data_IF_841319236366
#
_entry.id   IF_841319236366
#
_cell.length_a   1.000
_cell.length_b   1.000
_cell.length_c   1.000
_cell.angle_alpha   90.00
_cell.angle_beta   90.00
_cell.angle_gamma   90.00
#
_symmetry.space_group_name_H-M   'P 1'
#
loop_
_entity.id
_entity.type
_entity.pdbx_description
1 polymer ?
#
# COMPACT_ATOMS: atom_id res chain seq x y z
N UNK A 1 -1.76 -17.57 -12.18
CA UNK A 1 -0.98 -17.43 -10.65
C UNK A 1 -1.44 -15.83 -10.24
N UNK A 2 -2.23 -15.65 -9.58
CA UNK A 2 -2.81 -14.62 -8.78
C UNK A 2 -1.95 -13.88 -7.56
N UNK A 3 -1.19 -12.69 -7.78
CA UNK A 3 -0.59 -12.00 -7.27
C UNK A 3 -1.47 -11.26 -5.71
N UNK A 4 -1.09 -10.95 -4.88
CA UNK A 4 -1.11 -10.54 -3.94
C UNK A 4 -1.11 -8.96 -3.43
N UNK A 5 -1.99 -8.33 -3.31
CA UNK A 5 -1.14 -6.85 -2.67
C UNK A 5 -2.02 -6.29 -1.56
N UNK A 6 -0.75 -5.48 -0.56
CA UNK A 6 -1.47 -5.42 0.77
C UNK A 6 -0.84 -4.07 0.91
N UNK A 7 -2.11 -3.13 1.48
CA UNK A 7 -2.25 -1.87 2.21
C UNK A 7 -2.08 -1.88 3.22
N UNK A 8 -0.72 -1.46 4.36
CA UNK A 8 -0.42 -1.18 5.49
C UNK A 8 -1.11 0.36 5.43
N UNK A 9 -1.47 0.62 7.17
CA UNK A 9 -1.94 2.05 7.03
C UNK A 9 -2.23 2.34 9.02
N UNK A 10 -0.95 3.21 9.16
CA UNK A 10 -1.67 3.60 10.20
C UNK A 10 -2.28 4.88 10.53
N UNK A 11 -3.28 5.04 11.67
CA UNK A 11 -3.84 5.89 11.80
C UNK A 11 -4.14 6.65 13.24
N UNK A 12 -4.18 7.80 13.52
CA UNK A 12 -4.22 8.86 14.63
C UNK A 12 -4.73 8.31 16.05
N UNK A 13 -5.67 7.36 16.00
CA UNK A 13 -5.81 6.44 16.84
C UNK A 13 -4.91 5.51 17.69
N UNK A 14 -3.94 5.36 16.60
CA UNK A 14 -2.89 4.90 17.53
C UNK A 14 -3.21 3.53 16.76
N UNK A 15 -3.71 3.27 16.27
CA UNK A 15 -3.63 2.05 15.54
C UNK A 15 -3.34 1.72 14.04
N UNK A 16 -3.06 0.66 13.49
CA UNK A 16 -2.79 -0.12 12.32
C UNK A 16 -3.57 -0.92 11.58
N UNK A 17 -3.61 -0.81 9.79
CA UNK A 17 -4.27 -1.66 9.20
C UNK A 17 -4.02 -2.25 8.12
N UNK A 18 -3.73 -3.37 7.95
CA UNK A 18 -3.21 -3.75 6.82
C UNK A 18 -4.34 -4.60 5.83
N UNK A 19 -4.34 -4.12 4.85
CA UNK A 19 -5.58 -4.56 3.54
C UNK A 19 -5.30 -5.90 2.58
N UNK A 20 -5.55 -6.83 2.55
CA UNK A 20 -4.93 -7.76 1.36
C UNK A 20 -6.14 -7.79 0.72
N UNK A 21 -5.80 -8.15 -0.40
CA UNK A 21 -6.12 -8.60 -2.05
C UNK A 21 -6.08 -9.26 -2.79
N UNK A 22 -6.38 -9.91 -3.73
CA UNK A 22 -5.69 -10.61 -4.96
C UNK A 22 -5.91 -9.73 -6.19
N UNK A 23 -5.40 -9.66 -6.28
CA UNK A 23 -5.09 -9.44 -8.40
C UNK A 23 -4.37 -9.77 -9.39
N UNK A 24 -5.13 -9.51 -10.54
CA UNK A 24 -4.38 -10.10 -11.66
C UNK A 24 -3.54 -9.28 -12.32
N UNK A 25 -3.10 -8.70 -11.66
CA UNK A 25 -2.22 -6.96 -12.29
C UNK A 25 -1.05 -8.08 -12.44
N UNK A 26 -0.35 -8.00 -13.48
CA UNK A 26 1.18 -8.32 -13.45
C UNK A 26 2.33 -7.93 -12.59
N UNK A 27 2.07 -6.84 -12.45
CA UNK A 27 3.07 -5.95 -11.47
C UNK A 27 2.25 -5.17 -10.92
N UNK A 28 3.31 -4.36 -9.49
CA UNK A 28 2.88 -3.35 -8.77
C UNK A 28 2.12 -1.75 -9.60
N UNK A 29 3.31 -1.48 -10.63
CA UNK A 29 3.24 -0.50 -11.34
C UNK A 29 1.26 -0.34 -12.35
N UNK A 30 1.07 -1.79 -12.14
CA UNK A 30 -0.14 -2.36 -13.48
C UNK A 30 -1.24 -2.07 -12.12
N UNK A 31 -0.88 -2.82 -11.14
CA UNK A 31 -1.63 -2.58 -10.36
C UNK A 31 -2.27 -1.38 -9.70
N UNK A 32 -0.92 -0.29 -9.55
CA UNK A 32 -1.69 1.22 -9.00
C UNK A 32 -2.54 1.90 -10.29
N UNK A 33 -1.57 1.59 -11.46
CA UNK A 33 -2.19 2.40 -12.54
C UNK A 33 -4.32 1.98 -12.80
N UNK A 34 -4.76 0.58 -12.32
CA UNK A 34 -5.94 -0.06 -12.56
C UNK A 34 -6.59 0.46 -11.39
N UNK A 35 -6.00 0.22 -10.33
CA UNK A 35 -7.01 0.51 -9.15
C UNK A 35 -6.95 1.67 -7.95
N UNK A 36 -5.96 2.45 -8.80
CA UNK A 36 -5.79 3.73 -7.75
C UNK A 36 -6.49 3.87 -6.77
N UNK A 37 -6.29 4.01 -5.23
CA UNK A 37 -7.10 4.56 -3.85
C UNK A 37 -8.29 2.93 -4.04
N UNK A 38 -8.46 2.42 -4.67
CA UNK A 38 -9.37 1.18 -4.31
C UNK A 38 -8.95 0.68 -3.18
N UNK A 39 -8.17 -0.16 -2.80
CA UNK A 39 -7.81 -0.79 -1.33
C UNK A 39 -8.08 0.52 -0.37
N UNK A 40 -7.50 1.26 -0.41
CA UNK A 40 -7.73 2.72 0.35
C UNK A 40 -9.50 2.85 0.81
N UNK A 41 -10.13 3.19 -0.21
CA UNK A 41 -11.86 3.39 -0.31
C UNK A 41 -11.80 2.05 1.07
N UNK A 42 -11.69 1.15 0.55
CA UNK A 42 -11.90 -0.37 1.43
C UNK A 42 -11.43 -0.51 3.01
N UNK A 43 -10.41 0.03 3.42
CA UNK A 43 -9.74 0.32 4.50
C UNK A 43 -10.63 1.55 4.94
N UNK A 44 -11.34 2.62 4.53
CA UNK A 44 -12.10 3.44 5.42
C UNK A 44 -13.40 3.14 5.59
N UNK A 45 -13.85 1.87 4.68
CA UNK A 45 -15.39 1.32 4.68
C UNK A 45 -15.05 0.55 5.72
N UNK A 46 -13.92 -0.31 6.05
CA UNK A 46 -13.96 -1.53 7.09
C UNK A 46 -13.39 -0.68 8.28
N UNK A 47 -12.85 0.06 8.57
CA UNK A 47 -12.55 1.27 9.69
C UNK A 47 -13.93 1.86 10.16
N UNK A 48 -14.68 2.25 9.35
CA UNK A 48 -15.76 2.72 9.27
C UNK A 48 -17.19 2.29 10.49
N UNK A 49 -17.26 0.74 9.69
CA UNK A 49 -17.90 -0.35 9.91
C UNK A 49 -17.51 -0.90 11.74
N UNK A 50 -16.24 -0.58 12.03
CA UNK A 50 -15.83 -1.04 13.48
C UNK A 50 -16.23 0.52 14.32
N UNK A 51 -16.39 1.65 13.99
CA UNK A 51 -16.70 2.73 14.76
C UNK A 51 -15.32 3.45 14.64
N UNK A 52 -13.97 2.97 14.12
CA UNK A 52 -12.77 3.57 14.24
C UNK A 52 -12.61 5.03 13.34
N UNK A 53 -11.64 5.91 13.69
CA UNK A 53 -11.50 7.18 12.43
C UNK A 53 -11.09 6.47 11.24
N UNK A 54 -11.50 7.18 10.47
CA UNK A 54 -10.41 7.29 9.05
C UNK A 54 -9.65 7.78 8.96
N UNK A 55 -8.59 9.10 9.53
CA UNK A 55 -8.12 9.96 9.54
C UNK A 55 -6.69 8.89 9.87
N UNK A 56 -6.17 8.83 8.54
CA UNK A 56 -4.68 8.27 8.90
C UNK A 56 -3.45 9.11 9.47
N UNK A 57 -2.24 8.74 10.02
CA UNK A 57 -1.26 9.21 10.95
C UNK A 57 -0.28 9.56 9.63
N UNK A 58 -0.14 9.27 8.78
CA UNK A 58 0.49 9.11 7.38
C UNK A 58 0.27 8.53 6.11
N UNK A 59 0.96 8.32 4.90
CA UNK A 59 0.92 8.07 3.96
C UNK A 59 0.86 6.42 4.33
N UNK A 60 0.44 5.41 3.23
CA UNK A 60 0.53 3.97 3.74
C UNK A 60 1.62 3.57 2.72
N UNK A 61 2.11 2.16 3.00
CA UNK A 61 2.82 1.39 1.95
C UNK A 61 2.29 0.09 1.52
N UNK A 62 2.01 0.29 -0.01
CA UNK A 62 1.72 -0.96 -0.78
C UNK A 62 2.89 -1.89 -0.58
N UNK A 63 2.84 -3.01 -0.78
CA UNK A 63 3.59 -4.26 -0.84
C UNK A 63 2.35 -5.62 -2.25
N UNK A 64 3.51 -5.90 -2.99
CA UNK A 64 3.16 -6.44 -3.83
C UNK A 64 3.88 -7.70 -4.20
N UNK A 65 2.74 -8.97 -3.90
CA UNK A 65 4.27 -10.29 -3.84
C UNK A 65 3.15 -11.14 -5.18
N UNK A 66 4.35 -11.48 -6.00
CA UNK A 66 3.82 -12.11 -7.44
C UNK A 66 4.13 -14.05 -6.88
N UNK A 67 4.15 -14.53 -5.67
CA UNK A 67 4.00 -15.78 -5.39
C UNK A 67 3.67 -15.97 -3.76
N UNK A 68 3.94 -17.11 -3.50
CA UNK A 68 3.06 -17.57 -1.96
C UNK A 68 4.27 -17.18 -0.93
N UNK A 69 5.90 -17.66 -1.23
CA UNK A 69 6.80 -17.64 -0.59
C UNK A 69 6.91 -15.58 0.02
N UNK A 70 6.56 -14.99 -1.01
CA UNK A 70 6.95 -13.38 -0.85
C UNK A 70 5.68 -12.82 0.15
N UNK A 71 4.48 -13.80 0.20
CA UNK A 71 3.56 -13.31 0.36
C UNK A 71 3.73 -13.58 2.11
N UNK A 72 4.25 -14.74 2.26
CA UNK A 72 4.51 -15.54 3.50
C UNK A 72 5.86 -14.81 4.19
N UNK A 73 6.53 -14.23 3.54
CA UNK A 73 7.78 -13.61 4.50
C UNK A 73 7.36 -11.92 4.12
N UNK A 74 6.24 -11.68 3.85
CA UNK A 74 5.10 -10.25 3.99
C UNK A 74 4.65 -10.55 5.56
N UNK A 75 3.59 -11.39 5.82
CA UNK A 75 2.82 -11.89 6.42
C UNK A 75 3.91 -11.69 7.89
N UNK A 76 4.87 -12.23 7.97
CA UNK A 76 5.99 -12.90 9.14
C UNK A 76 6.76 -11.52 9.20
N UNK A 77 6.87 -10.40 8.20
CA UNK A 77 7.65 -8.93 8.26
C UNK A 77 6.22 -8.27 9.41
N UNK A 78 5.26 -8.50 8.79
CA UNK A 78 3.69 -7.31 9.28
C UNK A 78 3.71 -7.77 10.93
N UNK A 79 4.31 -8.98 11.08
CA UNK A 79 3.48 -9.11 12.93
C UNK A 79 4.76 -9.28 13.57
N UNK A 80 6.28 -9.02 12.80
CA UNK A 80 7.30 -8.86 13.81
C UNK A 80 7.48 -7.09 14.37
N UNK A 81 8.26 -7.55 15.21
CA UNK A 81 8.43 -6.51 16.79
C UNK A 81 9.05 -5.35 15.75
N UNK A 82 8.76 -4.20 15.81
CA UNK A 82 9.83 -3.31 15.58
C UNK A 82 10.98 -3.01 16.03
N UNK A 83 11.81 -2.55 14.69
CA UNK A 83 13.46 -2.96 14.60
C UNK A 83 13.96 -4.04 15.58
N UNK A 84 13.19 -5.49 15.45
CA UNK A 84 13.57 -6.42 15.97
C UNK A 84 14.53 -7.61 15.11
N UNK A 85 15.64 -8.19 15.38
CA UNK A 85 16.05 -9.24 14.37
C UNK A 85 14.77 -10.36 13.18
N UNK A 86 14.19 -9.78 13.90
CA UNK A 86 12.98 -10.71 12.99
C UNK A 86 12.66 -9.99 11.71
N UNK A 87 12.14 -8.60 12.31
CA UNK A 87 12.02 -7.79 10.95
C UNK A 87 13.07 -7.78 10.11
N UNK A 88 13.86 -7.49 10.30
CA UNK A 88 15.56 -7.60 9.52
C UNK A 88 15.50 -8.77 8.48
N UNK A 89 15.52 -9.74 9.37
CA UNK A 89 15.29 -11.12 8.70
C UNK A 89 13.95 -11.56 7.29
N UNK A 90 13.14 -10.87 8.10
CA UNK A 90 11.84 -10.88 6.67
C UNK A 90 11.98 -9.87 5.83
N UNK A 91 12.31 -8.74 5.96
CA UNK A 91 12.68 -7.81 4.93
C UNK A 91 13.48 -7.95 4.25
N UNK A 92 14.56 -9.09 4.58
CA UNK A 92 15.64 -9.77 3.78
C UNK A 92 14.44 -10.73 2.82
N UNK A 93 14.13 -11.70 3.51
CA UNK A 93 13.52 -12.90 2.74
C UNK A 93 12.23 -11.68 1.78
N UNK A 94 11.67 -10.91 1.97
CA UNK A 94 10.88 -10.73 1.26
C UNK A 94 11.57 -9.90 -0.37
N UNK A 95 12.88 -9.19 0.36
CA UNK A 95 13.61 -8.33 -1.06
C UNK A 95 14.37 -9.71 -1.87
N UNK A 96 14.44 -10.72 -1.21
CA UNK A 96 14.81 -12.61 -2.21
C UNK A 96 13.81 -12.80 -3.17
N UNK A 97 12.50 -12.54 -2.59
CA UNK A 97 11.33 -13.12 -3.12
C UNK A 97 10.52 -12.12 -4.02
N UNK A 98 11.29 -11.33 -4.31
CA UNK A 98 11.31 -9.99 -5.09
C UNK A 98 9.46 -9.54 -5.05
N UNK A 99 9.62 -9.12 -3.37
CA UNK A 99 8.25 -7.93 -3.21
C UNK A 99 8.34 -6.73 -3.76
N UNK A 100 7.62 -6.29 -4.33
CA UNK A 100 7.29 -4.61 -4.51
C UNK A 100 6.99 -4.29 -3.55
N UNK A 101 7.43 -2.78 -3.04
CA UNK A 101 7.22 -2.10 -2.18
C UNK A 101 7.05 -0.24 -2.49
N UNK A 102 5.71 -0.14 -2.69
CA UNK A 102 5.41 1.26 -2.51
C UNK A 102 5.38 2.11 -1.24
N UNK A 103 6.14 2.71 -0.76
CA UNK A 103 6.11 3.63 -0.12
C UNK A 103 5.19 4.59 -0.08
N UNK A 104 4.78 5.44 0.93
CA UNK A 104 3.91 6.78 0.41
C UNK A 104 2.89 7.11 -0.14
N UNK A 105 2.21 6.14 -0.55
CA UNK A 105 0.47 5.58 -1.04
C UNK A 105 -0.32 6.21 -0.22
N UNK A 106 -1.13 7.49 -0.69
CA UNK A 106 -2.57 8.06 -0.22
C UNK A 106 -1.67 9.85 0.51
N UNK A 107 -0.36 10.50 0.14
CA UNK A 107 -0.39 11.59 0.82
C UNK A 107 -0.84 12.85 -0.25
N UNK A 108 -1.07 13.39 0.75
CA UNK A 108 -1.90 14.91 0.53
C UNK A 108 -2.21 15.45 -0.79
N UNK A 109 -1.08 15.31 -1.65
CA UNK A 109 -1.44 14.95 -3.44
C UNK A 109 -1.97 14.13 -4.36
N UNK A 110 -2.18 12.68 -3.79
CA UNK A 110 -2.93 11.90 -4.67
C UNK A 110 -4.17 11.70 -4.09
N UNK A 111 -4.80 12.45 -2.36
CA UNK A 111 -5.80 12.85 -2.08
C UNK A 111 -6.72 13.48 -2.73
N UNK A 112 -5.90 14.61 -3.31
CA UNK A 112 -6.72 15.67 -3.92
C UNK A 112 -7.30 14.69 -5.29
N UNK A 113 -5.92 13.47 -6.13
CA UNK A 113 -6.22 13.29 -7.40
C UNK A 113 -7.37 12.21 -7.65
N UNK A 114 -7.93 11.46 -6.09
CA UNK A 114 -8.57 10.61 -6.06
C UNK A 114 -10.27 11.22 -5.61
N UNK A 115 -10.02 12.40 -4.54
CA UNK A 115 -11.56 12.64 -4.47
C UNK A 115 -11.59 13.82 -5.64
N UNK A 116 -11.36 14.27 -6.62
CA UNK A 116 -10.95 15.55 -7.33
C UNK A 116 -11.68 15.00 -8.76
N UNK A 117 -11.47 13.64 -9.22
CA UNK A 117 -12.24 13.26 -10.35
C UNK A 117 -11.71 13.91 -11.68
N UNK A 118 -10.74 14.38 -11.55
CA UNK A 118 -9.99 15.01 -12.93
C UNK A 118 -8.81 14.22 -13.28
N UNK A 119 -8.61 13.61 -14.50
CA UNK A 119 -7.71 13.55 -15.15
C UNK A 119 -7.76 14.14 -15.84
N UNK A 120 -7.07 15.37 -16.00
CA UNK A 120 -6.55 16.36 -17.07
C UNK A 120 -5.34 17.23 -16.61
N UNK A 121 -4.59 16.97 -17.43
CA UNK A 121 -3.39 17.96 -17.54
C UNK A 121 -2.15 17.31 -16.52
N UNK A 122 -1.17 16.34 -17.26
CA UNK A 122 -0.14 16.17 -17.17
C UNK A 122 0.14 17.27 -18.04
N UNK A 123 0.53 18.62 -17.67
CA UNK A 123 1.44 19.46 -18.69
C UNK A 123 2.86 19.39 -18.13
N UNK A 124 3.55 18.66 -19.37
CA UNK A 124 4.78 18.37 -19.57
C UNK A 124 5.35 19.53 -18.84
N UNK A 125 6.58 19.77 -17.98
CA UNK A 125 7.40 20.69 -17.50
C UNK A 125 8.24 20.72 -18.92
N UNK A 126 7.70 22.20 -19.25
CA UNK A 126 9.15 22.89 -20.26
C UNK A 126 9.39 24.07 -19.44
N UNK A 127 10.58 24.19 -19.65
CA UNK A 127 11.38 25.72 -19.51
C UNK A 127 11.92 25.14 -18.19
N UNK A 128 13.31 25.50 -18.50
CA UNK A 128 14.25 26.06 -17.66
C UNK A 128 14.86 26.78 -18.87
N UNK A 129 14.48 28.23 -18.59
CA UNK A 129 15.59 29.22 -18.79
C UNK A 129 15.41 30.16 -17.40
#
# INVERSE_FOLDING_TARGET
>A
MTATVTLLSDFIDGTSMALMEETDAEDLNAFMTASQGRLWGDVQKKRRARGLTSKRLGPGTLYFCSNDQGLLALQNYLESETNSKNEQKWMKEMKQNNVQIAPHIGSESERRVLLGGQHNQIKTAKGFH
#
